data_IF_081893477727
#
_entry.id   IF_081893477727
#
_cell.length_a   1.000
_cell.length_b   1.000
_cell.length_c   1.000
_cell.angle_alpha   90.00
_cell.angle_beta   90.00
_cell.angle_gamma   90.00
#
_symmetry.space_group_name_H-M   'P 1'
#
loop_
_entity.id
_entity.type
_entity.pdbx_description
1 polymer ?
#
# COMPACT_ATOMS: atom_id res chain seq x y z
N UNK A 1 3.88 5.09 -9.73
CA UNK A 1 2.93 4.71 -10.45
C UNK A 1 2.04 5.47 -9.72
N UNK A 2 0.49 5.24 -10.49
CA UNK A 2 -0.75 5.47 -9.73
C UNK A 2 -0.99 5.08 -8.62
N UNK A 3 -1.61 5.52 -8.00
CA UNK A 3 -1.99 4.92 -6.42
C UNK A 3 -2.83 4.44 -6.65
N UNK A 4 -3.76 4.51 -7.59
CA UNK A 4 -4.68 2.87 -8.16
C UNK A 4 -4.54 1.74 -8.70
N UNK A 5 -3.04 1.45 -8.52
CA UNK A 5 -2.73 0.63 -9.30
C UNK A 5 -1.75 0.11 -8.25
N UNK A 6 -1.11 0.74 -7.43
CA UNK A 6 -0.82 0.42 -6.07
C UNK A 6 -1.63 -0.41 -5.35
N UNK A 7 -2.69 0.75 -4.89
CA UNK A 7 -4.01 -0.55 -4.03
C UNK A 7 -4.34 -1.38 -5.11
N UNK A 8 -4.53 -1.82 -6.12
CA UNK A 8 -4.75 -2.91 -6.95
C UNK A 8 -3.92 -3.95 -6.60
N UNK A 9 -2.84 -3.66 -6.61
CA UNK A 9 -1.81 -5.22 -6.53
C UNK A 9 -1.91 -5.33 -5.16
N UNK A 10 -1.24 -4.34 -4.10
CA UNK A 10 -1.99 -4.45 -2.70
C UNK A 10 -2.98 -5.14 -1.99
N UNK A 11 -4.73 -5.27 -3.00
CA UNK A 11 -5.74 -5.76 -3.14
C UNK A 11 -5.45 -7.90 -3.62
N UNK A 12 -4.59 -7.72 -4.46
CA UNK A 12 -4.72 -8.47 -5.12
C UNK A 12 -3.27 -9.38 -4.46
N UNK A 13 -2.62 -9.12 -3.32
CA UNK A 13 -2.04 -9.85 -2.85
C UNK A 13 -2.79 -9.79 -0.97
N UNK A 14 -3.72 -10.03 -1.00
CA UNK A 14 -4.95 -9.98 0.20
C UNK A 14 -4.57 -8.85 1.42
N UNK A 15 -3.80 -7.90 0.64
CA UNK A 15 -3.47 -6.91 1.97
C UNK A 15 -5.14 -5.93 2.00
N UNK A 16 -5.48 -5.29 3.00
CA UNK A 16 -6.50 -4.43 2.83
C UNK A 16 -6.06 -3.19 3.53
N UNK A 17 -7.25 -1.93 3.49
CA UNK A 17 -7.19 -0.61 4.11
C UNK A 17 -7.39 -0.73 5.80
N UNK A 18 -6.54 -0.58 6.48
CA UNK A 18 -6.96 -0.94 7.85
C UNK A 18 -7.38 0.17 8.51
N UNK A 19 -7.01 1.54 7.98
CA UNK A 19 -7.45 3.04 8.78
C UNK A 19 -7.14 3.88 7.18
N UNK A 20 -8.17 4.75 6.75
CA UNK A 20 -7.72 5.75 6.29
C UNK A 20 -7.33 7.04 7.13
N UNK A 21 -6.71 7.63 6.75
CA UNK A 21 -5.88 8.85 7.79
C UNK A 21 -6.45 10.40 6.58
N UNK A 22 -5.72 11.36 6.97
CA UNK A 22 -5.60 12.86 6.28
C UNK A 22 -4.84 12.82 5.36
N UNK A 23 -3.57 12.17 5.12
CA UNK A 23 -2.56 12.12 4.46
C UNK A 23 -2.24 11.08 4.00
N UNK A 24 -2.37 9.95 4.83
CA UNK A 24 -1.55 8.75 4.90
C UNK A 24 -3.46 7.91 4.82
N UNK A 25 -2.89 6.67 4.10
CA UNK A 25 -3.48 5.30 4.22
C UNK A 25 -3.31 4.32 4.40
N UNK A 26 -3.61 3.45 6.05
CA UNK A 26 -2.68 2.81 6.45
C UNK A 26 -3.54 1.38 6.04
N UNK A 27 -2.26 0.83 5.51
CA UNK A 27 -2.55 -0.55 4.72
C UNK A 27 -1.98 -2.11 5.23
N UNK A 28 -2.60 -3.16 5.94
CA UNK A 28 -1.98 -3.92 6.82
C UNK A 28 -2.32 -5.32 5.55
N UNK A 29 -0.94 -6.30 5.60
CA UNK A 29 -0.97 -7.57 4.98
C UNK A 29 -1.61 -8.53 6.79
N UNK A 30 -2.58 -8.99 6.22
CA UNK A 30 -3.15 -9.70 7.51
C UNK A 30 -2.20 -11.30 7.80
N UNK A 31 -1.37 -11.90 6.43
CA UNK A 31 -0.76 -13.04 6.93
C UNK A 31 0.59 -12.35 7.35
N UNK A 32 1.54 -11.38 7.54
CA UNK A 32 2.17 -11.04 8.05
C UNK A 32 2.25 -10.39 9.21
N UNK A 33 1.04 -9.33 9.39
CA UNK A 33 0.65 -8.37 10.48
C UNK A 33 1.19 -6.96 10.03
N UNK A 34 2.12 -6.81 8.99
CA UNK A 34 2.68 -5.80 8.53
C UNK A 34 1.78 -4.42 8.66
N UNK A 35 1.98 -3.51 8.85
CA UNK A 35 1.37 -2.11 8.06
C UNK A 35 2.00 -1.11 8.22
N UNK A 36 1.55 -0.38 6.73
CA UNK A 36 2.27 0.32 5.93
C UNK A 36 1.55 1.20 5.82
N UNK A 37 1.75 2.79 5.26
CA UNK A 37 1.60 4.20 5.38
C UNK A 37 1.59 4.21 3.79
N UNK A 38 0.18 4.28 2.80
CA UNK A 38 0.23 4.42 1.86
C UNK A 38 0.16 5.85 0.96
N UNK A 39 0.90 6.82 0.87
CA UNK A 39 0.34 8.49 0.67
C UNK A 39 -0.98 8.79 -0.24
N UNK A 40 -2.15 9.57 -0.24
CA UNK A 40 -3.22 9.64 -0.73
C UNK A 40 -2.95 10.32 -2.25
N UNK A 41 -2.06 10.92 -2.43
CA UNK A 41 -1.96 11.54 -3.58
C UNK A 41 -1.63 10.79 -5.12
N UNK A 42 -2.35 11.18 -6.17
CA UNK A 42 -2.27 10.20 -7.28
C UNK A 42 -1.15 9.75 -7.57
N UNK A 43 0.15 10.41 -7.50
CA UNK A 43 1.49 9.76 -8.36
C UNK A 43 2.00 9.49 -7.09
N UNK A 44 2.60 8.10 -6.84
CA UNK A 44 3.55 7.44 -6.21
C UNK A 44 4.76 7.67 -6.83
N UNK A 45 5.92 7.89 -6.72
CA UNK A 45 7.55 7.84 -6.80
C UNK A 45 7.35 6.22 -6.63
N UNK A 46 7.93 6.01 -8.07
CA UNK A 46 8.25 4.33 -8.51
C UNK A 46 9.00 3.49 -7.15
N UNK A 47 10.15 4.45 -6.59
CA UNK A 47 10.95 3.92 -5.80
C UNK A 47 10.18 3.47 -4.14
N UNK A 48 9.18 4.21 -4.15
CA UNK A 48 8.10 4.36 -2.87
C UNK A 48 7.45 3.38 -3.20
N UNK A 49 6.49 3.00 -3.99
CA UNK A 49 5.87 2.37 -4.25
C UNK A 49 6.70 0.79 -4.30
N UNK A 50 7.48 0.44 -4.65
CA UNK A 50 7.85 -0.64 -4.86
C UNK A 50 8.53 -1.01 -3.24
N UNK A 51 9.47 -0.34 -2.25
CA UNK A 51 9.29 -0.30 -1.11
C UNK A 51 7.97 -0.59 -0.55
N UNK A 52 6.84 0.12 -0.40
CA UNK A 52 5.67 -0.74 -0.39
C UNK A 52 5.24 -2.13 -0.23
N UNK A 53 5.33 -2.30 -1.79
CA UNK A 53 4.59 -3.29 -2.22
C UNK A 53 5.92 -4.86 -1.46
N UNK A 54 6.87 -4.32 -1.41
CA UNK A 54 8.32 -5.30 -0.84
C UNK A 54 7.62 -5.36 0.96
N UNK A 55 7.18 -4.23 1.50
CA UNK A 55 7.25 -4.52 3.09
C UNK A 55 5.70 -5.09 3.26
N UNK A 56 4.71 -4.85 2.11
CA UNK A 56 3.60 -5.80 2.43
C UNK A 56 3.62 -7.28 1.98
N UNK A 57 4.94 -7.62 1.18
CA UNK A 57 4.76 -8.87 0.72
C UNK A 57 3.69 -8.98 -0.74
N UNK A 58 3.54 -8.02 -1.01
CA UNK A 58 2.58 -7.81 -2.32
C UNK A 58 3.71 -7.56 -3.72
N UNK A 59 4.62 -8.01 -4.08
CA UNK A 59 5.55 -7.84 -5.10
C UNK A 59 5.06 -8.70 -6.65
#
# INVERSE_FOLDING_TARGET
MKRKELEKKLRQAGCYLKREGASHSLWINPETGVIEAVPRHIEIKELLAKKILKSLNAE
#
